data_IF_155763445503
#
_entry.id   IF_155763445503
#
_cell.length_a   1.000
_cell.length_b   1.000
_cell.length_c   1.000
_cell.angle_alpha   90.00
_cell.angle_beta   90.00
_cell.angle_gamma   90.00
#
_symmetry.space_group_name_H-M   'P 1'
#
loop_
_entity.id
_entity.type
_entity.pdbx_description
1 polymer ?
#
# COMPACT_ATOMS: atom_id res chain seq x y z
N UNK A 1 -4.44 16.98 0.60
CA UNK A 1 -5.71 16.80 2.05
C UNK A 1 -4.23 17.80 2.99
N UNK A 2 -5.35 18.20 4.51
CA UNK A 2 -4.16 19.02 5.33
C UNK A 2 -3.98 18.41 6.32
N UNK A 3 -3.34 18.67 7.20
CA UNK A 3 -3.02 18.25 8.29
C UNK A 3 -3.32 17.66 8.75
N UNK A 4 -3.98 17.77 9.78
CA UNK A 4 -4.78 16.71 10.42
C UNK A 4 -5.67 15.45 9.80
N UNK A 5 -5.81 15.56 8.40
CA UNK A 5 -5.92 14.27 7.70
C UNK A 5 -4.65 13.44 7.27
N UNK A 6 -3.55 14.26 7.09
CA UNK A 6 -2.29 13.39 7.38
C UNK A 6 -1.30 13.14 8.81
N UNK A 7 -2.19 13.68 9.36
CA UNK A 7 -1.69 13.10 11.34
C UNK A 7 -2.66 11.82 11.43
N UNK A 8 -3.97 12.14 11.11
CA UNK A 8 -4.72 10.72 10.98
C UNK A 8 -4.04 9.64 10.20
N UNK A 9 -4.04 9.66 8.61
CA UNK A 9 -3.36 8.34 8.23
C UNK A 9 -2.18 8.27 9.04
N UNK A 10 -1.26 8.75 9.32
CA UNK A 10 -0.13 8.51 9.94
C UNK A 10 -1.10 7.98 11.94
N UNK A 11 -1.63 7.98 11.89
CA UNK A 11 -3.02 7.42 13.03
C UNK A 11 -2.58 5.68 12.72
N UNK A 12 -3.25 5.43 11.33
CA UNK A 12 -3.51 3.98 10.80
C UNK A 12 -2.31 3.76 10.47
N UNK A 13 -1.29 4.50 10.08
CA UNK A 13 0.16 3.72 10.07
C UNK A 13 0.66 3.20 11.47
N UNK A 14 0.31 3.09 12.48
CA UNK A 14 0.85 3.29 14.00
C UNK A 14 -0.18 2.01 14.65
N UNK A 15 -1.39 2.42 13.85
CA UNK A 15 -2.48 1.05 14.53
C UNK A 15 -2.27 -0.54 13.74
N UNK A 16 -2.09 -0.14 12.23
CA UNK A 16 -1.85 -1.47 11.27
C UNK A 16 -0.32 -2.12 11.42
N UNK A 17 -0.18 -3.73 11.30
CA UNK A 17 0.67 -3.97 11.78
C UNK A 17 2.17 -4.32 10.12
N UNK A 18 1.21 -4.01 9.33
CA UNK A 18 1.96 -3.73 7.95
C UNK A 18 1.40 -2.78 7.38
N UNK A 19 2.19 -2.06 6.29
CA UNK A 19 2.19 -0.87 5.02
C UNK A 19 2.23 -1.56 4.08
N UNK A 20 1.08 -2.00 2.92
CA UNK A 20 1.68 -2.33 1.38
C UNK A 20 1.71 -1.07 0.72
N UNK A 21 2.09 -1.05 -0.35
CA UNK A 21 1.95 -0.81 -1.49
C UNK A 21 3.13 -1.58 -2.89
N UNK A 22 2.28 -1.06 -4.01
CA UNK A 22 2.93 -1.70 -5.43
C UNK A 22 4.30 -0.68 -5.62
N UNK A 23 5.19 -0.81 -6.25
CA UNK A 23 6.42 -0.51 -6.63
C UNK A 23 6.77 0.62 -7.56
N UNK A 24 5.24 0.89 -8.42
CA UNK A 24 4.56 2.07 -9.00
C UNK A 24 4.87 3.12 -7.94
N UNK A 25 4.46 3.12 -7.30
CA UNK A 25 3.92 4.20 -6.03
C UNK A 25 5.48 4.79 -5.47
N UNK A 26 6.24 3.87 -4.85
CA UNK A 26 7.78 3.89 -4.46
C UNK A 26 8.76 4.30 -5.63
N UNK A 27 8.60 3.81 -7.07
CA UNK A 27 9.30 4.70 -7.67
C UNK A 27 9.05 6.13 -8.67
N UNK A 28 7.66 6.27 -8.14
CA UNK A 28 7.21 7.85 -8.23
C UNK A 28 7.58 9.10 -7.25
N UNK A 29 7.67 8.14 -5.86
CA UNK A 29 7.41 9.26 -4.77
C UNK A 29 8.89 8.94 -3.66
N UNK A 30 9.32 7.97 -4.01
CA UNK A 30 10.23 7.48 -2.89
C UNK A 30 10.13 7.39 -1.22
N UNK A 31 8.82 7.29 -1.36
CA UNK A 31 7.97 7.38 0.14
C UNK A 31 8.89 6.11 1.21
N UNK A 32 8.53 6.86 2.09
CA UNK A 32 9.68 5.88 3.18
C UNK A 32 8.42 5.16 3.89
N UNK A 33 7.35 5.22 3.85
CA UNK A 33 6.11 4.32 4.38
C UNK A 33 6.31 3.78 5.80
N UNK A 34 6.50 4.95 6.55
CA UNK A 34 7.05 4.76 8.07
C UNK A 34 5.55 5.77 8.63
N UNK A 35 5.54 5.72 10.15
CA UNK A 35 5.13 6.85 10.82
C UNK A 35 6.10 8.01 11.23
N UNK A 36 5.26 8.96 11.11
CA UNK A 36 6.06 10.84 11.41
C UNK A 36 5.52 11.28 13.13
N UNK A 37 4.66 10.33 13.53
CA UNK A 37 4.26 11.21 14.74
C UNK A 37 4.90 10.62 16.23
N UNK A 38 5.17 11.42 17.42
CA UNK A 38 6.05 10.61 18.62
C UNK A 38 5.27 9.71 19.36
N UNK A 39 6.58 9.09 19.43
CA UNK A 39 6.19 7.99 20.35
C UNK A 39 5.16 6.46 19.35
N UNK A 40 5.42 6.52 18.39
CA UNK A 40 4.55 5.88 17.92
C UNK A 40 5.38 4.49 16.80
N UNK A 41 4.91 3.30 16.76
CA UNK A 41 5.87 2.45 16.40
C UNK A 41 5.54 2.75 14.89
N UNK A 42 6.34 1.97 13.87
CA UNK A 42 6.42 1.50 12.56
C UNK A 42 5.32 0.41 12.25
N UNK A 43 5.02 0.85 10.93
CA UNK A 43 4.65 -0.97 10.38
C UNK A 43 5.68 -1.54 9.91
N UNK A 44 5.57 -2.49 10.25
CA UNK A 44 6.18 -3.16 8.84
C UNK A 44 6.34 -3.26 7.02
N UNK A 45 6.88 -1.97 6.35
CA UNK A 45 7.09 -1.87 5.21
C UNK A 45 7.38 -3.14 4.39
N UNK A 46 5.72 -3.37 3.32
CA UNK A 46 6.10 -4.23 2.47
C UNK A 46 5.66 -3.53 0.74
N UNK A 47 6.87 -4.08 0.26
CA UNK A 47 6.20 -3.50 -1.46
C UNK A 47 6.27 -4.84 -2.06
N UNK A 48 4.97 -4.63 -2.99
CA UNK A 48 4.84 -5.71 -3.99
C UNK A 48 5.65 -5.12 -5.39
N UNK A 49 6.34 -6.25 -5.43
CA UNK A 49 7.84 -5.88 -6.71
C UNK A 49 8.24 -6.82 -7.57
N UNK A 50 6.71 -7.56 -8.61
CA UNK A 50 6.77 -9.00 -8.96
C UNK A 50 8.40 -8.67 -9.82
N UNK A 51 9.13 -7.93 -10.34
CA UNK A 51 10.18 -8.05 -10.89
C UNK A 51 11.74 -7.73 -10.42
N UNK A 52 11.28 -7.01 -9.04
CA UNK A 52 12.72 -6.84 -8.09
C UNK A 52 13.47 -5.49 -9.08
N UNK A 53 12.32 -4.24 -9.02
CA UNK A 53 13.32 -3.28 -10.02
C UNK A 53 13.27 -2.07 -9.18
N UNK A 54 12.67 -2.12 -8.02
CA UNK A 54 13.47 -0.92 -6.85
C UNK A 54 14.56 -0.99 -7.35
N UNK A 55 14.68 0.32 -6.89
CA UNK A 55 16.57 0.82 -6.81
C UNK A 55 17.02 0.68 -5.22
N UNK A 56 18.55 0.21 -5.13
CA UNK A 56 19.36 0.03 -3.83
C UNK A 56 19.32 1.10 -2.87
N UNK A 57 19.51 2.05 -3.61
CA UNK A 57 19.61 3.54 -3.38
C UNK A 57 18.80 4.18 -2.73
N UNK A 58 17.03 3.47 -3.38
CA UNK A 58 15.70 4.73 -2.73
C UNK A 58 15.97 4.19 -1.19
N UNK A 59 15.07 5.47 -0.46
CA UNK A 59 14.94 5.92 0.99
C UNK A 59 14.20 4.39 1.73
N UNK A 60 13.67 3.44 0.97
CA UNK A 60 13.11 2.32 1.46
C UNK A 60 14.15 1.15 1.86
N UNK A 61 15.19 1.24 1.13
CA UNK A 61 16.23 -0.16 1.01
C UNK A 61 17.01 0.45 2.28
N UNK A 62 17.47 1.34 1.74
CA UNK A 62 18.61 2.57 2.74
C UNK A 62 18.42 2.72 4.36
N UNK A 63 16.70 2.67 4.46
CA UNK A 63 16.62 2.65 5.78
C UNK A 63 15.70 1.16 6.50
N UNK A 64 16.21 -0.07 5.66
CA UNK A 64 15.93 -1.19 5.96
C UNK A 64 16.47 -1.80 6.92
N UNK A 65 17.51 -1.64 7.64
CA UNK A 65 18.33 -1.93 8.90
C UNK A 65 17.45 -1.14 10.19
N UNK A 66 17.07 -0.06 9.56
CA UNK A 66 16.04 0.77 11.04
C UNK A 66 14.78 0.41 11.31
N UNK A 67 14.16 0.42 9.97
CA UNK A 67 12.76 -0.12 9.44
C UNK A 67 12.59 -1.36 8.90
N UNK A 68 11.97 -2.29 9.47
CA UNK A 68 11.91 -3.51 8.87
C UNK A 68 11.05 -3.46 7.35
N UNK A 69 11.55 -4.02 6.11
CA UNK A 69 10.95 -4.01 4.70
C UNK A 69 10.64 -5.27 4.08
N UNK A 70 10.27 -5.74 3.75
CA UNK A 70 9.65 -6.59 2.83
C UNK A 70 9.51 -6.04 1.55
N UNK A 71 10.35 -7.14 0.86
CA UNK A 71 10.20 -7.22 -0.88
C UNK A 71 9.54 -8.49 -0.98
N UNK A 72 8.04 -8.11 -1.50
CA UNK A 72 7.13 -9.29 -2.23
C UNK A 72 7.85 -9.40 -3.76
N UNK A 73 8.63 -10.43 -4.18
CA UNK A 73 8.91 -10.36 -5.54
C UNK A 73 8.51 -11.82 -5.96
N UNK A 74 8.73 -12.03 -7.41
CA UNK A 74 8.69 -13.33 -8.17
C UNK A 74 9.58 -13.40 -8.34
N UNK A 75 10.71 -12.95 -8.46
CA UNK A 75 12.59 -13.50 -8.98
C UNK A 75 13.00 -14.11 -7.50
N UNK A 76 13.67 -15.42 -8.66
CA UNK A 76 14.20 -16.30 -7.87
C UNK A 76 15.91 -16.47 -8.17
N UNK A 77 16.51 -15.58 -8.60
CA UNK A 77 17.96 -15.33 -8.67
C UNK A 77 18.59 -15.35 -7.64
N UNK A 78 19.09 -15.70 -7.26
CA UNK A 78 19.77 -15.51 -5.71
C UNK A 78 20.73 -14.16 -6.03
N UNK A 79 21.75 -14.03 -6.83
CA UNK A 79 22.31 -13.06 -7.12
C UNK A 79 21.54 -11.81 -6.96
N UNK A 80 20.54 -11.64 -7.60
CA UNK A 80 19.70 -10.53 -7.45
C UNK A 80 18.96 -10.26 -5.95
N UNK A 81 18.41 -10.95 -5.47
CA UNK A 81 18.19 -11.07 -4.17
C UNK A 81 19.57 -10.90 -3.13
N UNK A 82 20.64 -11.36 -3.00
CA UNK A 82 21.30 -11.33 -2.34
C UNK A 82 21.98 -9.77 -2.06
N UNK A 83 21.67 -8.71 -3.02
CA UNK A 83 21.84 -7.34 -2.74
C UNK A 83 21.14 -6.93 -1.67
N UNK A 84 19.73 -7.06 -1.61
CA UNK A 84 18.75 -6.52 -1.02
C UNK A 84 19.09 -6.94 0.47
N UNK A 85 19.17 -8.46 0.67
CA UNK A 85 19.43 -9.12 2.10
C UNK A 85 20.65 -8.52 2.45
N UNK A 86 21.64 -8.22 1.88
CA UNK A 86 22.41 -7.39 2.23
C UNK A 86 22.62 -5.99 2.86
N UNK A 87 21.50 -5.24 2.20
CA UNK A 87 21.08 -4.04 2.41
C UNK A 87 19.88 -4.23 3.70
N UNK A 88 19.92 -5.23 4.40
CA UNK A 88 18.88 -5.67 5.58
C UNK A 88 17.19 -5.70 4.76
N UNK A 89 16.79 -5.68 3.68
CA UNK A 89 15.79 -6.26 3.27
C UNK A 89 15.32 -7.85 3.62
N UNK A 90 14.03 -7.89 3.83
CA UNK A 90 13.39 -9.41 3.93
C UNK A 90 12.98 -9.64 2.36
N UNK A 91 13.11 -10.99 2.05
CA UNK A 91 12.80 -11.24 0.82
C UNK A 91 11.52 -11.79 0.65
N UNK A 92 10.19 -11.91 0.02
CA UNK A 92 9.43 -12.63 0.37
C UNK A 92 9.01 -13.27 -1.35
N UNK A 93 9.22 -14.16 -1.56
CA UNK A 93 8.94 -14.76 -2.30
C UNK A 93 7.60 -15.23 -2.89
N UNK A 94 7.28 -14.85 -3.85
CA UNK A 94 5.52 -15.03 -4.13
C UNK A 94 5.06 -15.86 -5.96
N UNK A 95 4.50 -16.39 -5.79
CA UNK A 95 3.73 -16.91 -6.83
C UNK A 95 4.03 -16.05 -8.20
N UNK A 96 4.04 -16.57 -9.16
CA UNK A 96 3.52 -15.39 -10.54
C UNK A 96 2.01 -15.73 -11.09
N UNK A 97 0.98 -14.55 -11.11
CA UNK A 97 -0.12 -15.17 -11.79
C UNK A 97 -0.33 -13.65 -12.99
N UNK A 98 -0.65 -14.06 -13.38
CA UNK A 98 -1.21 -12.88 -15.35
C UNK A 98 -0.02 -12.09 -14.87
N UNK A 99 1.40 -12.35 -14.96
CA UNK A 99 2.77 -11.55 -15.11
C UNK A 99 2.83 -10.41 -13.96
N UNK A 100 1.94 -11.25 -12.90
CA UNK A 100 2.33 -10.51 -11.56
C UNK A 100 2.32 -11.28 -10.74
N UNK A 101 2.44 -10.44 -9.45
CA UNK A 101 2.77 -11.31 -8.08
C UNK A 101 1.46 -11.54 -8.13
N UNK A 102 1.14 -12.78 -7.35
CA UNK A 102 -0.31 -13.46 -6.98
C UNK A 102 -0.52 -13.02 -5.78
N UNK A 103 -1.44 -11.85 -5.56
CA UNK A 103 -1.71 -11.36 -4.41
C UNK A 103 -2.72 -12.31 -3.31
N UNK A 104 -3.26 -13.28 -3.90
CA UNK A 104 -3.64 -14.31 -2.67
C UNK A 104 -2.54 -14.83 -1.97
N UNK A 105 -1.47 -15.43 -2.85
CA UNK A 105 -0.40 -15.99 -2.23
C UNK A 105 0.57 -15.40 -1.33
N UNK A 106 0.46 -13.89 -2.03
CA UNK A 106 1.01 -12.48 -0.74
C UNK A 106 -0.03 -12.37 0.36
N UNK A 107 -0.62 -12.39 0.43
CA UNK A 107 -1.40 -11.82 1.69
C UNK A 107 -1.83 -13.46 2.51
N UNK A 108 -1.65 -14.98 2.29
CA UNK A 108 -1.22 -15.61 2.60
C UNK A 108 0.33 -15.74 3.07
N UNK A 109 1.12 -15.97 2.57
CA UNK A 109 2.19 -15.42 3.48
C UNK A 109 2.98 -14.47 4.60
N UNK A 110 2.18 -13.44 4.24
CA UNK A 110 2.35 -12.28 5.26
C UNK A 110 1.80 -12.85 6.32
N UNK A 111 0.23 -13.09 6.33
CA UNK A 111 -0.49 -13.66 7.78
C UNK A 111 0.70 -14.80 8.11
N UNK A 112 1.14 -15.81 7.52
CA UNK A 112 1.94 -16.52 8.25
C UNK A 112 3.65 -16.02 8.61
N UNK A 113 3.60 -15.10 8.48
CA UNK A 113 4.17 -13.93 9.00
C UNK A 113 4.11 -13.11 10.55
N UNK A 114 2.42 -13.45 10.68
CA UNK A 114 1.89 -12.87 11.94
C UNK A 114 1.67 -11.54 11.82
N UNK A 115 1.30 -11.31 10.16
CA UNK A 115 1.16 -9.64 9.88
C UNK A 115 -0.18 -9.70 10.09
N UNK A 116 -1.24 -9.49 11.20
CA UNK A 116 -2.72 -9.62 10.88
C UNK A 116 -3.42 -8.24 10.67
N UNK A 117 -2.85 -7.66 10.38
CA UNK A 117 -3.82 -6.22 9.37
C UNK A 117 -2.55 -5.50 8.42
N UNK A 118 -3.35 -4.97 7.58
CA UNK A 118 -2.39 -4.14 6.14
C UNK A 118 -3.06 -2.73 5.83
N UNK A 119 -2.08 -1.60 6.19
CA UNK A 119 -2.91 -0.82 5.55
C UNK A 119 -1.99 -0.84 4.09
N UNK A 120 -3.04 -0.44 3.09
CA UNK A 120 -2.95 -0.46 1.72
C UNK A 120 -2.12 1.08 1.19
N UNK A 121 -1.66 1.39 0.69
CA UNK A 121 -1.42 3.15 0.19
C UNK A 121 -0.86 2.89 -1.49
N UNK A 122 -1.47 3.92 -2.00
CA UNK A 122 -1.31 3.30 -3.70
C UNK A 122 -2.97 3.24 -4.53
N UNK A 123 -3.18 3.90 -5.13
CA UNK A 123 -4.71 3.67 -5.88
C UNK A 123 -4.22 2.55 -6.79
N UNK A 124 -3.32 2.51 -7.77
CA UNK A 124 -3.34 1.22 -8.92
C UNK A 124 -3.40 -0.15 -8.40
N UNK A 125 -2.32 0.38 -6.90
CA UNK A 125 -2.65 -1.53 -6.14
C UNK A 125 -3.30 -1.81 -5.46
N UNK A 126 -4.16 -0.37 -5.13
CA UNK A 126 -5.12 -0.80 -4.38
C UNK A 126 -6.61 -1.26 -5.22
N UNK A 127 -6.57 -0.88 -6.38
CA UNK A 127 -7.56 -1.74 -7.70
C UNK A 127 -7.36 -3.14 -7.60
N UNK A 128 -6.12 -3.29 -8.12
CA UNK A 128 -5.99 -5.05 -7.98
C UNK A 128 -6.47 -5.57 -7.04
N UNK A 129 -6.30 -5.54 -5.57
CA UNK A 129 -6.78 -5.88 -4.06
C UNK A 129 -7.87 -5.52 -4.22
N UNK A 130 -9.17 -4.79 -5.00
CA UNK A 130 -10.38 -4.29 -5.23
C UNK A 130 -10.72 -5.99 -5.76
N UNK A 131 -9.81 -5.96 -7.12
CA UNK A 131 -10.39 -6.96 -8.15
C UNK A 131 -10.41 -8.14 -7.84
N UNK A 132 -9.20 -8.25 -6.82
CA UNK A 132 -9.08 -10.05 -5.84
C UNK A 132 -9.61 -10.15 -5.11
N UNK A 133 -10.97 -9.28 -4.18
CA UNK A 133 -11.85 -9.19 -3.30
C UNK A 133 -11.03 -9.43 -1.85
N UNK A 134 -9.65 -8.60 -1.79
CA UNK A 134 -9.07 -8.78 -0.54
C UNK A 134 -9.15 -7.49 0.05
N UNK A 135 -9.80 -6.69 -0.30
CA UNK A 135 -10.01 -5.19 0.74
C UNK A 135 -10.87 -5.78 1.87
N UNK A 136 -10.97 -5.30 3.03
CA UNK A 136 -12.08 -5.20 3.95
C UNK A 136 -12.69 -3.80 4.24
N UNK A 137 -11.89 -2.66 4.30
CA UNK A 137 -12.35 -1.75 4.43
C UNK A 137 -11.62 -0.74 4.00
N UNK A 138 -12.45 0.42 3.60
CA UNK A 138 -12.02 1.77 2.62
C UNK A 138 -12.10 2.40 3.51
N UNK A 139 -10.80 3.41 3.36
CA UNK A 139 -11.23 5.37 3.95
C UNK A 139 -10.39 5.97 2.95
N UNK A 140 -11.76 7.03 2.43
CA UNK A 140 -11.28 8.00 1.45
C UNK A 140 -11.15 9.17 2.14
N UNK A 141 -10.29 9.63 1.61
CA UNK A 141 -9.56 11.12 2.17
C UNK A 141 -10.07 12.29 1.11
N UNK A 142 -11.00 12.98 0.91
CA UNK A 142 -11.37 13.80 0.10
C UNK A 142 -11.03 15.16 0.58
N UNK A 143 -9.92 16.05 0.44
CA UNK A 143 -9.50 17.44 0.16
C UNK A 143 -10.40 18.28 -0.68
N UNK A 144 -11.20 19.52 -0.31
CA UNK A 144 -12.51 20.25 -1.39
C UNK A 144 -11.66 20.69 -2.46
N UNK A 145 -10.71 20.33 -3.19
CA UNK A 145 -10.00 20.77 -4.19
C UNK A 145 -10.48 19.78 -5.31
N UNK A 146 -10.69 20.71 -7.20
CA UNK A 146 -11.38 20.32 -7.76
C UNK A 146 -9.70 20.55 -8.71
N UNK A 147 -9.20 19.52 -9.11
CA UNK A 147 -8.21 19.88 -10.03
C UNK A 147 -8.94 19.04 -11.54
N UNK A 148 -9.99 18.72 -12.03
CA UNK A 148 -10.63 18.41 -13.38
C UNK A 148 -9.64 17.84 -14.55
N UNK A 149 -9.99 17.63 -15.44
CA UNK A 149 -9.09 16.94 -16.46
C UNK A 149 -8.97 15.49 -16.95
N UNK A 150 -9.14 14.93 -18.09
CA UNK A 150 -9.20 13.25 -17.95
C UNK A 150 -8.04 12.30 -17.82
N UNK A 151 -7.14 13.03 -17.61
CA UNK A 151 -5.92 12.33 -17.47
C UNK A 151 -5.49 12.94 -15.61
N UNK A 152 -6.36 13.57 -15.18
CA UNK A 152 -6.25 13.44 -13.54
C UNK A 152 -6.10 12.26 -12.86
N UNK A 153 -5.82 11.66 -11.79
CA UNK A 153 -5.81 10.57 -10.91
C UNK A 153 -6.50 10.58 -10.20
N UNK A 154 -7.36 9.14 -10.47
CA UNK A 154 -8.25 8.83 -9.79
C UNK A 154 -8.16 8.37 -8.42
N UNK A 155 -8.60 8.29 -7.16
CA UNK A 155 -8.57 7.63 -6.11
C UNK A 155 -8.00 6.39 -6.23
N UNK A 156 -8.17 5.72 -7.12
CA UNK A 156 -8.44 4.14 -7.60
C UNK A 156 -8.51 3.95 -8.99
N UNK A 157 -7.13 3.18 -8.90
CA UNK A 157 -6.62 3.18 -10.58
C UNK A 157 -7.39 1.67 -11.09
N UNK A 158 -6.86 0.91 -12.23
CA UNK A 158 -7.31 -0.22 -12.89
C UNK A 158 -8.33 0.49 -13.97
N UNK A 159 -8.97 -0.77 -13.79
CA UNK A 159 -10.13 -0.65 -15.63
C UNK A 159 -10.91 0.18 -15.33
N UNK A 160 -11.46 0.18 -13.83
CA UNK A 160 -12.87 0.05 -13.09
C UNK A 160 -13.83 -0.50 -13.48
N UNK A 161 -15.33 0.30 -13.55
CA UNK A 161 -16.27 -0.32 -14.36
C UNK A 161 -16.94 0.66 -15.24
N UNK A 162 -17.60 -0.55 -15.75
CA UNK A 162 -18.51 0.12 -17.02
C UNK A 162 -19.55 0.39 -16.67
N UNK A 163 -20.47 -0.37 -15.60
CA UNK A 163 -21.74 0.04 -15.04
C UNK A 163 -21.88 0.43 -13.57
N UNK A 164 -21.96 1.59 -13.11
CA UNK A 164 -22.46 1.79 -11.60
C UNK A 164 -23.03 0.68 -10.85
N UNK A 165 -23.50 0.31 -11.21
CA UNK A 165 -24.31 -1.46 -10.24
C UNK A 165 -22.92 -2.21 -9.65
N UNK A 166 -21.91 -2.50 -11.00
CA UNK A 166 -21.03 -3.12 -10.36
C UNK A 166 -19.70 -2.84 -9.46
N UNK A 167 -19.77 -1.61 -9.30
CA UNK A 167 -19.54 -0.87 -8.19
C UNK A 167 -19.69 -1.51 -7.02
N UNK A 168 -17.99 -1.44 -6.18
CA UNK A 168 -18.22 -1.77 -4.56
C UNK A 168 -18.72 -0.31 -3.79
N UNK A 169 -19.42 -0.91 -3.12
CA UNK A 169 -20.49 -0.59 -2.32
C UNK A 169 -20.34 -0.84 -0.92
N UNK A 170 -19.81 0.54 -0.29
CA UNK A 170 -19.66 0.24 0.90
C UNK A 170 -20.76 0.36 2.04
N UNK A 171 -20.45 -0.14 3.12
CA UNK A 171 -20.95 -0.59 4.30
C UNK A 171 -20.91 0.24 5.54
N UNK A 172 -21.93 -0.15 6.21
CA UNK A 172 -21.64 0.77 7.63
C UNK A 172 -20.13 2.20 7.72
N UNK A 173 -20.95 2.99 6.80
CA UNK A 173 -20.39 4.13 6.81
C UNK A 173 -20.15 4.91 7.92
N UNK A 174 -18.82 5.50 7.96
CA UNK A 174 -19.21 6.74 8.93
C UNK A 174 -18.18 7.96 8.10
N UNK A 175 -18.70 9.12 8.13
CA UNK A 175 -17.73 10.46 7.47
C UNK A 175 -17.62 11.10 9.10
N UNK A 176 -16.15 12.05 8.72
CA UNK A 176 -15.81 13.05 9.29
C UNK A 176 -15.06 13.78 9.00
N UNK A 177 -15.06 15.37 9.38
CA UNK A 177 -14.74 15.92 8.99
C UNK A 177 -13.37 16.48 9.88
N UNK A 178 -12.08 16.19 8.94
CA UNK A 178 -11.00 16.64 9.70
C UNK A 178 -10.46 17.92 8.74
N UNK A 179 -10.01 19.10 9.76
CA UNK A 179 -9.79 20.31 9.12
C UNK A 179 -10.77 21.04 8.24
N UNK A 180 -10.30 21.06 7.14
CA UNK A 180 -11.01 21.43 5.45
C UNK A 180 -11.80 20.40 4.79
N UNK A 181 -10.91 18.53 5.19
CA UNK A 181 -11.21 17.34 4.34
C UNK A 181 -11.81 16.83 5.18
N UNK A 182 -12.94 16.07 4.18
CA UNK A 182 -13.37 15.03 4.62
C UNK A 182 -13.11 13.80 4.38
N UNK A 183 -13.47 12.89 5.76
CA UNK A 183 -12.52 11.13 5.81
C UNK A 183 -13.67 10.38 5.64
N UNK A 184 -14.36 9.79 4.71
CA UNK A 184 -15.12 8.46 4.57
C UNK A 184 -14.45 6.82 4.68
N UNK A 185 -14.77 6.29 5.55
CA UNK A 185 -14.71 5.33 5.74
C UNK A 185 -15.74 4.25 5.58
N UNK A 186 -15.42 2.64 5.28
CA UNK A 186 -16.78 1.93 5.10
C UNK A 186 -16.20 0.43 4.74
N UNK A 187 -17.33 -0.70 5.07
CA UNK A 187 -16.04 -1.75 5.43
C UNK A 187 -16.89 -2.43 3.30
N UNK A 188 -16.36 -3.41 3.43
CA UNK A 188 -16.66 -4.05 1.83
C UNK A 188 -17.11 -5.26 2.24
#
# INVERSE_FOLDING_TARGET
TGEETRAYVHRLRHEYTGILAGIGTVLKDDLMLNCRLPETRDPVRIVCDTNLSMPLNCSLVRSATRCPLIIATCVTDKNRLAAYERAGCRILTCRRKHGHADLRDLMCRLGKMEISSILVEGGSFAASLLEEHLVNRVVACIAPWLFGGELSKSPIGGSGVFNPAEGVVLRNTKMMQMGTDYVIEGDI
#
